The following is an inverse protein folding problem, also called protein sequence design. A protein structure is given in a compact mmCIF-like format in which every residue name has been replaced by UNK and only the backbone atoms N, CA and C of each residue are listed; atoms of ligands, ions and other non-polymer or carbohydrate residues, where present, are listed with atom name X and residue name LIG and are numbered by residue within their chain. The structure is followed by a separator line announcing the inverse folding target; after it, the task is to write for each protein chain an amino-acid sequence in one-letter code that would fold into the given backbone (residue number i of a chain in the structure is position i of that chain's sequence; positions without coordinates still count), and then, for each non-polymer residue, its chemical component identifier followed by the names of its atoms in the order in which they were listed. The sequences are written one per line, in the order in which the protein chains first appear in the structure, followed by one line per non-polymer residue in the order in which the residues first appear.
data_IF_947898461008
#
_entry.id   IF_947898461008
#
_cell.length_a   1.000
_cell.length_b   1.000
_cell.length_c   1.000
_cell.angle_alpha   90.00
_cell.angle_beta   90.00
_cell.angle_gamma   90.00
#
_symmetry.space_group_name_H-M   'P 1'
#
loop_
_entity.id
_entity.type
_entity.pdbx_description
1 polymer ?
#
# COMPACT_ATOMS: atom_id res chain seq x y z
N UNK A 1 55.63 -8.38 17.99
CA UNK A 1 54.32 -9.38 18.26
C UNK A 1 53.64 -8.42 19.75
N UNK A 2 52.05 -8.42 19.16
CA UNK A 2 51.19 -8.82 18.50
C UNK A 2 50.02 -7.72 18.12
N UNK A 3 49.52 -7.49 17.21
CA UNK A 3 48.16 -7.49 16.80
C UNK A 3 47.08 -7.73 16.65
N UNK A 4 45.83 -7.32 17.72
CA UNK A 4 44.88 -7.93 18.04
C UNK A 4 43.64 -7.25 17.01
N UNK A 5 43.43 -7.72 16.41
CA UNK A 5 42.21 -7.60 15.50
C UNK A 5 41.08 -8.22 15.87
N UNK A 6 40.63 -7.15 16.50
CA UNK A 6 38.99 -7.58 17.30
C UNK A 6 37.76 -7.18 15.89
N UNK A 7 37.70 -8.28 14.90
CA UNK A 7 36.83 -8.32 14.23
C UNK A 7 35.55 -8.69 14.76
N UNK A 8 34.94 -7.03 15.00
CA UNK A 8 33.32 -7.39 16.01
C UNK A 8 32.30 -7.60 14.95
N UNK A 9 31.87 -8.99 15.23
CA UNK A 9 30.29 -9.36 14.35
C UNK A 9 29.29 -8.34 13.93
N UNK A 10 29.27 -8.07 12.85
CA UNK A 10 27.60 -7.57 12.61
C UNK A 10 26.48 -8.36 11.75
N UNK A 11 25.93 -9.14 12.47
CA UNK A 11 25.07 -9.80 12.20
C UNK A 11 23.73 -10.05 12.76
N UNK A 12 22.58 -8.95 12.87
CA UNK A 12 21.33 -9.16 13.65
C UNK A 12 20.00 -8.21 12.48
N UNK A 13 20.11 -7.93 11.39
CA UNK A 13 19.01 -6.85 10.69
C UNK A 13 18.46 -7.66 10.09
N UNK A 14 18.45 -8.94 9.26
CA UNK A 14 17.74 -9.52 8.39
C UNK A 14 16.92 -9.75 8.63
N UNK A 15 16.21 -10.54 10.13
CA UNK A 15 15.54 -11.68 10.45
C UNK A 15 13.93 -10.54 10.16
N UNK A 16 13.76 -9.47 10.50
CA UNK A 16 12.93 -8.90 10.52
C UNK A 16 11.92 -8.09 9.20
N UNK A 17 12.98 -8.29 8.12
CA UNK A 17 12.69 -8.26 6.85
C UNK A 17 11.57 -9.39 6.02
N UNK A 18 12.43 -10.31 6.29
CA UNK A 18 12.06 -11.69 5.72
C UNK A 18 10.52 -12.15 6.28
N UNK A 19 10.16 -12.23 7.88
CA UNK A 19 8.79 -11.94 8.22
C UNK A 19 8.09 -11.20 7.45
N UNK A 20 7.90 -10.26 7.21
CA UNK A 20 6.40 -9.11 6.97
C UNK A 20 6.72 -9.68 5.65
N UNK A 21 7.55 -10.01 4.50
CA UNK A 21 7.25 -10.25 3.32
C UNK A 21 6.16 -11.95 3.26
N UNK A 22 6.36 -12.38 3.99
CA UNK A 22 5.87 -14.01 4.50
C UNK A 22 4.57 -13.07 4.51
N UNK A 23 4.42 -12.75 5.86
CA UNK A 23 2.72 -12.43 6.07
C UNK A 23 2.26 -11.86 4.77
N UNK A 24 2.51 -10.91 3.98
CA UNK A 24 2.32 -10.45 3.31
C UNK A 24 2.17 -11.26 1.82
N UNK A 25 2.58 -11.84 1.78
CA UNK A 25 2.32 -12.69 0.77
C UNK A 25 1.24 -13.71 0.97
N UNK A 26 1.25 -14.42 2.19
CA UNK A 26 0.24 -15.33 2.83
C UNK A 26 -1.20 -14.27 3.03
N UNK A 27 -1.51 -12.85 3.12
CA UNK A 27 -2.37 -12.46 2.30
C UNK A 27 -2.65 -11.69 1.43
N UNK A 28 -1.67 -11.55 0.33
CA UNK A 28 -2.18 -11.87 -1.16
C UNK A 28 -2.55 -13.39 -1.39
N UNK A 29 -2.23 -14.22 -1.17
CA UNK A 29 -2.87 -15.78 -1.17
C UNK A 29 -4.28 -15.89 -1.26
N UNK A 30 -4.34 -15.30 0.22
CA UNK A 30 -6.04 -15.17 0.46
C UNK A 30 -6.96 -14.35 -0.24
N UNK A 31 -6.22 -13.52 -0.83
CA UNK A 31 -6.89 -12.28 -1.32
C UNK A 31 -7.23 -12.35 -2.48
N UNK A 32 -6.29 -13.59 -3.14
CA UNK A 32 -6.67 -14.02 -4.66
C UNK A 32 -5.79 -12.79 -5.89
N UNK A 33 -4.52 -12.05 -4.17
CA UNK A 33 -3.92 -11.49 -5.80
C UNK A 33 -2.90 -11.35 -5.74
N UNK A 34 -2.41 -11.02 -7.20
CA UNK A 34 -0.92 -11.19 -7.52
C UNK A 34 -0.35 -9.74 -7.44
N UNK A 35 0.93 -10.20 -7.10
CA UNK A 35 1.83 -8.62 -7.19
C UNK A 35 2.97 -9.14 -8.10
N UNK A 36 2.63 -7.66 -9.02
CA UNK A 36 3.94 -7.71 -10.06
C UNK A 36 4.79 -6.82 -8.99
N UNK A 37 5.59 -7.17 -8.38
CA UNK A 37 6.99 -6.56 -8.13
C UNK A 37 7.56 -6.13 -9.66
N UNK A 38 7.62 -5.08 -9.28
CA UNK A 38 7.91 -3.60 -10.46
C UNK A 38 9.56 -4.53 -10.83
N UNK A 39 9.14 -4.88 -12.33
CA UNK A 39 10.77 -5.26 -12.55
C UNK A 39 11.98 -3.95 -12.94
N UNK A 40 11.45 -2.97 -12.33
CA UNK A 40 12.22 -2.39 -11.85
C UNK A 40 13.19 -1.74 -11.16
N UNK A 41 14.43 -1.87 -11.07
CA UNK A 41 15.83 -1.54 -10.09
C UNK A 41 15.64 -0.42 -9.51
N UNK A 42 14.96 0.39 -10.05
CA UNK A 42 14.25 1.41 -9.04
C UNK A 42 13.79 1.49 -7.46
N UNK A 43 12.92 0.45 -7.66
CA UNK A 43 11.66 0.24 -6.36
C UNK A 43 12.80 -0.38 -5.23
N UNK A 44 12.91 -0.38 -4.12
CA UNK A 44 13.82 -0.58 -2.84
C UNK A 44 12.24 -1.29 -1.91
N UNK A 45 12.66 -2.23 -1.37
CA UNK A 45 11.55 -2.51 0.07
C UNK A 45 12.04 -1.76 1.02
N UNK A 46 11.30 -1.04 2.29
CA UNK A 46 11.51 -0.77 3.09
C UNK A 46 10.55 -0.67 4.09
N UNK A 47 10.95 -0.76 5.65
CA UNK A 47 10.65 -1.50 6.90
C UNK A 47 9.14 -0.57 6.96
N UNK A 48 8.06 -2.07 7.14
CA UNK A 48 6.99 -1.08 7.68
C UNK A 48 6.96 -0.86 8.99
N UNK A 49 5.82 1.19 8.67
CA UNK A 49 6.48 1.83 10.33
C UNK A 49 5.45 1.38 10.92
N UNK A 50 5.01 1.43 12.43
CA UNK A 50 4.08 0.90 13.14
C UNK A 50 3.28 2.66 12.63
N UNK A 51 2.13 2.38 13.18
CA UNK A 51 0.99 3.80 12.73
C UNK A 51 -0.06 3.16 13.69
N UNK A 52 -0.61 4.19 14.16
CA UNK A 52 -2.15 4.25 15.04
C UNK A 52 -3.10 4.81 14.61
N UNK A 53 -2.73 4.88 13.04
CA UNK A 53 -4.03 5.06 12.57
C UNK A 53 -4.40 4.04 11.34
N UNK A 54 -3.46 3.57 10.35
CA UNK A 54 -3.94 2.64 9.40
C UNK A 54 -2.48 1.82 9.39
N UNK A 55 -2.86 0.46 9.48
CA UNK A 55 -1.79 -0.35 9.20
C UNK A 55 -1.45 -0.68 7.86
N UNK A 56 -0.37 -1.13 7.62
CA UNK A 56 -0.53 -1.27 6.07
C UNK A 56 1.06 -2.06 6.08
N UNK A 57 0.80 -3.59 5.57
CA UNK A 57 1.54 -4.76 4.95
C UNK A 57 2.72 -4.81 4.38
N UNK A 58 2.66 -4.17 3.65
CA UNK A 58 4.11 -3.79 2.24
C UNK A 58 4.43 -2.61 2.52
N UNK A 59 5.69 -1.83 2.24
CA UNK A 59 6.07 -0.84 1.88
C UNK A 59 7.17 -0.82 0.78
N UNK A 60 7.64 -0.24 0.00
CA UNK A 60 8.27 -0.50 -0.93
C UNK A 60 8.76 1.94 -1.29
N UNK A 61 9.89 2.16 -1.43
CA UNK A 61 10.52 3.32 -2.08
C UNK A 61 10.94 3.52 -3.54
N UNK A 62 10.93 4.37 -4.15
CA UNK A 62 11.42 5.04 -5.50
C UNK A 62 12.36 5.28 -5.49
N UNK A 63 13.78 5.10 -5.66
CA UNK A 63 15.15 5.51 -5.70
C UNK A 63 15.00 7.37 -6.34
N UNK A 64 14.29 7.33 -7.18
CA UNK A 64 14.68 8.72 -8.17
C UNK A 64 13.49 9.41 -7.81
N UNK A 65 12.34 9.69 -7.64
CA UNK A 65 11.35 10.32 -7.17
C UNK A 65 10.69 9.68 -5.85
N UNK A 66 10.88 10.11 -5.06
CA UNK A 66 10.72 9.74 -3.61
C UNK A 66 9.23 9.16 -2.73
N UNK A 67 8.57 8.65 -3.94
CA UNK A 67 7.34 8.56 -3.96
C UNK A 67 7.55 6.78 -3.28
N UNK A 68 7.23 6.92 -1.81
CA UNK A 68 6.10 5.75 -0.73
C UNK A 68 5.25 5.12 -1.43
N UNK A 69 5.44 3.71 -1.33
CA UNK A 69 4.36 3.04 -1.69
C UNK A 69 3.86 2.06 -0.41
N UNK A 70 2.70 2.05 0.11
CA UNK A 70 2.18 1.53 1.08
C UNK A 70 1.28 0.28 0.74
N UNK A 71 0.76 -1.11 0.92
CA UNK A 71 0.28 -1.57 0.63
C UNK A 71 -0.80 -2.33 1.71
N UNK A 72 -2.10 -2.18 1.99
CA UNK A 72 -2.89 -2.64 3.01
C UNK A 72 -3.59 -3.93 1.75
N UNK A 73 -3.99 -5.44 2.34
CA UNK A 73 -4.39 -6.20 1.72
C UNK A 73 -5.60 -6.74 3.08
N UNK A 74 -6.80 -6.90 2.77
CA UNK A 74 -7.46 -7.51 3.34
C UNK A 74 -9.09 -8.63 2.95
N UNK A 75 -8.01 -9.85 3.09
CA UNK A 75 -8.66 -10.80 2.57
C UNK A 75 -10.27 -10.75 2.99
N UNK A 76 -11.23 -11.43 2.10
CA UNK A 76 -12.52 -12.28 2.43
C UNK A 76 -11.85 -13.23 3.36
N UNK A 77 -12.42 -13.07 4.55
CA UNK A 77 -12.34 -14.77 5.15
C UNK A 77 -13.73 -14.82 5.40
N UNK A 78 -13.90 -16.27 5.39
CA UNK A 78 -15.20 -16.95 5.96
C UNK A 78 -15.85 -16.89 6.83
N UNK A 79 -14.99 -16.71 7.67
CA UNK A 79 -15.11 -16.26 9.76
C UNK A 79 -15.25 -14.90 9.64
N UNK A 80 -15.26 -14.30 9.08
CA UNK A 80 -15.21 -12.50 9.16
C UNK A 80 -16.53 -12.31 8.55
N UNK A 81 -17.30 -11.12 9.18
CA UNK A 81 -18.49 -10.58 8.34
C UNK A 81 -18.03 -10.34 6.86
N UNK A 82 -18.52 -10.67 6.05
CA UNK A 82 -18.15 -10.57 4.43
C UNK A 82 -18.24 -8.74 4.51
N UNK A 83 -16.47 -8.48 3.86
CA UNK A 83 -16.36 -7.25 4.04
C UNK A 83 -17.51 -6.16 3.47
N UNK A 84 -18.28 -5.23 4.35
CA UNK A 84 -19.19 -4.39 4.41
C UNK A 84 -18.92 -3.68 3.24
N UNK A 85 -20.06 -3.20 2.55
CA UNK A 85 -19.92 -2.53 1.97
C UNK A 85 -18.57 -1.51 1.89
N UNK A 86 -17.80 -1.87 0.11
CA UNK A 86 -16.51 -1.68 0.17
C UNK A 86 -16.22 0.09 0.62
N UNK A 87 -17.51 0.94 0.06
CA UNK A 87 -16.97 2.53 0.06
C UNK A 87 -16.80 3.09 1.61
N UNK A 88 -17.69 2.21 2.21
CA UNK A 88 -17.55 2.45 4.04
C UNK A 88 -16.23 3.03 4.62
N UNK A 89 -15.74 1.29 4.30
CA UNK A 89 -14.55 1.09 4.71
C UNK A 89 -13.11 1.70 3.97
N UNK A 90 -13.54 2.50 2.61
CA UNK A 90 -12.89 3.30 2.29
C UNK A 90 -12.74 4.55 2.48
N UNK A 91 -14.15 5.53 2.83
CA UNK A 91 -14.55 6.40 3.73
C UNK A 91 -13.67 6.32 5.12
N UNK A 92 -14.05 5.22 5.77
CA UNK A 92 -13.12 5.44 7.03
C UNK A 92 -11.42 5.24 6.66
N UNK A 93 -10.99 4.81 6.12
CA UNK A 93 -9.56 4.62 5.74
C UNK A 93 -9.22 5.88 5.51
N UNK A 94 -9.62 6.80 4.56
CA UNK A 94 -9.85 8.18 4.62
C UNK A 94 -9.71 9.13 5.05
N UNK A 95 -11.05 9.41 5.47
CA UNK A 95 -10.97 9.83 6.60
C UNK A 95 -10.28 9.70 7.43
N UNK A 96 -9.29 8.71 8.13
CA UNK A 96 -8.46 8.70 9.69
C UNK A 96 -7.12 8.47 8.86
N UNK A 97 -6.70 8.60 7.67
CA UNK A 97 -5.30 9.14 7.22
C UNK A 97 -5.24 10.75 7.07
N UNK A 98 -6.42 11.09 6.50
CA UNK A 98 -6.70 12.53 6.07
C UNK A 98 -6.26 13.50 7.42
N UNK A 99 -5.87 14.47 6.47
CA UNK A 99 -5.22 15.73 7.70
C UNK A 99 -6.79 16.46 8.18
N UNK A 100 -6.81 16.90 9.60
CA UNK A 100 -7.78 18.06 10.23
C UNK A 100 -7.72 19.23 9.53
N UNK A 101 -6.31 19.83 9.60
CA UNK A 101 -5.83 21.06 9.32
C UNK A 101 -6.87 21.66 8.34
N UNK A 102 -7.40 22.74 8.51
CA UNK A 102 -8.01 23.79 7.46
C UNK A 102 -7.54 24.17 6.35
N UNK A 103 -6.16 23.60 5.42
CA UNK A 103 -5.49 23.83 4.90
C UNK A 103 -5.50 22.74 4.08
N UNK A 104 -6.06 21.52 4.25
CA UNK A 104 -5.94 20.71 3.74
C UNK A 104 -6.65 19.91 2.82
N UNK A 105 -7.50 21.00 2.22
CA UNK A 105 -8.62 20.67 1.39
C UNK A 105 -9.67 19.30 1.66
N UNK A 106 -10.94 19.18 0.26
CA UNK A 106 -11.32 18.38 0.31
C UNK A 106 -11.02 17.17 0.21
N UNK A 107 -11.83 15.34 0.77
CA UNK A 107 -11.48 14.70 -0.05
C UNK A 107 -12.21 14.07 -1.29
N UNK A 108 -11.86 13.85 -2.31
CA UNK A 108 -12.38 13.83 -3.47
C UNK A 108 -12.27 12.27 -3.95
N UNK A 109 -13.58 11.76 -3.52
CA UNK A 109 -13.68 10.32 -4.64
C UNK A 109 -13.83 9.74 -5.86
N UNK A 110 -12.73 9.78 -6.65
CA UNK A 110 -13.37 9.55 -7.96
C UNK A 110 -13.55 7.62 -8.58
N UNK A 111 -14.81 7.36 -8.78
CA UNK A 111 -14.88 5.92 -9.08
C UNK A 111 -14.10 5.55 -10.43
N UNK A 112 -13.55 4.57 -10.11
CA UNK A 112 -12.79 4.05 -11.51
C UNK A 112 -14.50 3.50 -12.81
N UNK A 113 -13.86 3.83 -13.94
CA UNK A 113 -14.56 3.06 -15.15
C UNK A 113 -14.27 2.07 -14.93
N UNK A 114 -15.62 0.96 -15.20
CA UNK A 114 -15.27 -0.36 -15.93
C UNK A 114 -14.38 -1.05 -16.60
N UNK A 115 -13.14 -0.22 -17.89
CA UNK A 115 -12.39 -0.47 -18.32
C UNK A 115 -11.16 -0.41 -17.97
N UNK A 116 -11.37 0.56 -17.19
CA UNK A 116 -10.14 0.61 -15.78
C UNK A 116 -10.16 -0.54 -14.86
N UNK A 117 -11.30 -0.84 -14.46
CA UNK A 117 -11.86 -2.08 -13.39
C UNK A 117 -11.01 -3.17 -13.86
N UNK A 118 -11.06 -3.80 -15.25
CA UNK A 118 -11.11 -4.61 -15.67
C UNK A 118 -9.40 -5.32 -16.04
N UNK A 119 -8.68 -3.70 -15.82
CA UNK A 119 -6.84 -4.33 -15.79
C UNK A 119 -7.12 -5.08 -14.62
N UNK A 120 -7.40 -4.63 -13.41
CA UNK A 120 -7.90 -5.44 -12.32
C UNK A 120 -8.17 -6.55 -11.88
N UNK A 121 -8.88 -7.12 -12.69
CA UNK A 121 -9.98 -7.98 -11.86
C UNK A 121 -10.46 -7.40 -11.14
N UNK A 122 -11.15 -6.44 -10.63
CA UNK A 122 -11.63 -5.89 -9.21
C UNK A 122 -13.36 -5.41 -10.04
N UNK A 123 -14.29 -5.53 -9.43
CA UNK A 123 -15.72 -5.24 -9.54
C UNK A 123 -15.73 -3.69 -8.60
N UNK A 124 -14.79 -3.31 -7.76
CA UNK A 124 -15.23 -1.85 -7.19
C UNK A 124 -13.73 -1.41 -7.23
N UNK A 125 -13.65 -0.33 -7.78
CA UNK A 125 -12.47 0.82 -7.23
C UNK A 125 -12.75 2.34 -7.10
N UNK A 126 -11.72 2.84 -6.53
CA UNK A 126 -11.84 4.32 -6.24
C UNK A 126 -10.17 4.55 -6.37
N UNK A 127 -10.17 6.00 -6.90
CA UNK A 127 -8.96 6.78 -6.23
C UNK A 127 -9.24 8.04 -5.76
N UNK A 128 -8.65 8.69 -4.67
CA UNK A 128 -9.05 9.91 -4.11
C UNK A 128 -7.17 10.52 -3.72
N UNK A 129 -7.41 11.67 -3.27
CA UNK A 129 -6.12 12.23 -3.35
C UNK A 129 -6.75 13.17 -2.04
N UNK A 130 -5.57 13.34 -1.11
CA UNK A 130 -5.51 13.74 0.33
C UNK A 130 -4.13 14.31 0.70
N UNK A 131 -4.17 15.13 1.92
CA UNK A 131 -2.89 15.43 2.65
C UNK A 131 -3.15 14.89 3.82
N UNK A 132 -2.33 13.90 4.00
CA UNK A 132 -2.04 12.38 5.15
C UNK A 132 -1.53 13.40 6.76
N UNK A 133 -2.21 13.37 7.84
CA UNK A 133 -1.48 13.30 9.13
C UNK A 133 0.14 13.30 9.15
N UNK A 134 0.55 14.00 9.83
CA UNK A 134 1.94 13.85 10.14
C UNK A 134 2.57 12.30 10.80
N UNK A 135 1.60 11.67 11.16
CA UNK A 135 1.43 11.00 12.43
C UNK A 135 1.16 9.26 11.21
N UNK A 136 0.49 9.98 9.95
CA UNK A 136 0.55 8.39 8.86
C UNK A 136 2.27 8.54 8.26
N UNK A 137 2.34 9.79 8.14
CA UNK A 137 3.34 10.37 6.83
C UNK A 137 4.01 11.42 7.15
N UNK A 138 5.36 11.84 6.46
CA UNK A 138 5.94 12.94 6.42
C UNK A 138 5.70 13.58 5.20
N UNK A 139 4.94 12.73 4.09
CA UNK A 139 4.72 13.07 2.41
C UNK A 139 3.46 14.30 2.82
N UNK A 140 3.46 15.11 1.52
CA UNK A 140 2.37 16.31 1.32
C UNK A 140 1.43 15.98 1.06
N UNK A 141 1.39 14.90 0.19
CA UNK A 141 0.30 14.06 -0.38
C UNK A 141 0.00 12.97 -0.44
N UNK A 142 -0.69 12.02 -0.59
CA UNK A 142 -1.15 10.58 -0.55
C UNK A 142 -2.24 10.72 -1.53
N UNK A 143 -2.08 9.53 -2.93
CA UNK A 143 -2.94 9.12 -3.80
C UNK A 143 -3.11 8.07 -2.92
N UNK A 144 -4.91 7.54 -2.94
CA UNK A 144 -5.01 6.10 -2.37
C UNK A 144 -6.29 5.55 -3.87
N UNK A 145 -5.39 4.20 -4.36
CA UNK A 145 -5.73 3.86 -5.02
C UNK A 145 -6.45 2.19 -4.28
N UNK A 146 -8.32 1.99 -4.17
CA UNK A 146 -8.44 1.19 -3.36
C UNK A 146 -9.56 0.33 -4.63
N UNK A 147 -9.00 -0.74 -4.32
CA UNK A 147 -10.02 -2.43 -5.04
C UNK A 147 -10.34 -3.09 -4.10
N UNK A 148 -11.64 -3.55 -5.30
CA UNK A 148 -12.49 -4.57 -4.41
C UNK A 148 -12.62 -5.97 -5.26
N UNK A 149 -12.28 -6.98 -4.93
CA UNK A 149 -13.48 -8.23 -6.03
C UNK A 149 -14.45 -8.85 -4.57
N UNK A 150 -15.48 -9.47 -5.42
CA UNK A 150 -15.98 -10.11 -4.38
C UNK A 150 -15.79 -11.54 -4.20
N UNK A 151 -16.07 -12.26 -3.16
CA UNK A 151 -15.40 -13.06 -2.37
C UNK A 151 -13.89 -13.41 -2.68
N UNK A 152 -12.64 -12.15 -2.68
CA UNK A 152 -11.53 -12.23 -3.14
C UNK A 152 -11.25 -11.18 -2.11
N UNK A 153 -11.52 -9.70 -1.82
CA UNK A 153 -11.05 -8.83 -0.78
C UNK A 153 -10.35 -7.79 -1.30
N UNK A 154 -9.96 -7.31 -0.43
CA UNK A 154 -9.86 -5.34 -0.90
C UNK A 154 -8.24 -5.26 -0.50
N UNK A 155 -7.89 -4.10 -1.60
CA UNK A 155 -6.72 -3.71 -1.80
C UNK A 155 -6.29 -2.60 -1.69
N UNK A 156 -5.85 -1.59 -0.70
CA UNK A 156 -5.71 -0.35 -0.59
C UNK A 156 -4.19 0.03 -0.86
N UNK A 157 -4.05 0.57 -2.19
CA UNK A 157 -2.62 1.50 -2.53
C UNK A 157 -1.98 2.77 -1.90
N UNK A 158 -1.42 3.07 -1.39
CA UNK A 158 -1.04 4.50 -0.62
C UNK A 158 0.32 4.81 -1.42
N UNK A 159 0.09 6.16 -2.38
CA UNK A 159 1.40 6.92 -3.11
C UNK A 159 1.52 7.87 -2.29
N UNK A 160 2.66 7.64 -1.62
CA UNK A 160 3.02 8.75 -0.81
C UNK A 160 3.85 9.95 -1.32
N UNK A 161 3.56 11.12 -2.06
CA UNK A 161 4.65 11.93 -2.05
C UNK A 161 4.25 13.26 -2.16
N UNK A 162 5.95 14.14 -1.96
CA UNK A 162 6.04 15.56 -2.13
C UNK A 162 5.75 16.47 -3.23
N UNK A 163 5.86 16.23 -4.35
CA UNK A 163 6.03 16.88 -5.44
C UNK A 163 4.43 16.68 -6.78
N UNK A 164 4.06 17.37 -6.72
CA UNK A 164 2.86 17.67 -7.64
C UNK A 164 2.97 16.81 -9.55
N UNK A 165 4.19 17.33 -9.83
CA UNK A 165 4.48 16.85 -11.16
C UNK A 165 5.54 15.57 -11.44
N UNK A 166 5.50 14.17 -10.06
CA UNK A 166 5.81 13.61 -10.62
C UNK A 166 4.66 12.53 -11.06
N UNK A 167 4.56 11.82 -12.58
CA UNK A 167 3.98 10.65 -13.12
C UNK A 167 4.23 9.52 -12.22
N UNK A 168 2.37 9.37 -11.51
CA UNK A 168 2.29 8.60 -10.01
C UNK A 168 2.05 7.33 -10.92
N UNK A 169 1.54 7.40 -12.64
CA UNK A 169 1.30 6.03 -13.30
C UNK A 169 1.66 4.90 -13.38
N UNK A 170 3.00 4.73 -13.26
CA UNK A 170 3.96 3.86 -13.61
C UNK A 170 4.00 2.88 -11.94
N UNK A 171 3.34 3.52 -10.88
CA UNK A 171 3.70 3.39 -9.07
C UNK A 171 1.94 2.18 -9.35
N UNK A 172 0.90 2.57 -9.67
CA UNK A 172 -0.23 2.01 -9.74
C UNK A 172 -0.84 0.79 -9.93
N UNK A 173 -0.01 -0.11 -10.96
CA UNK A 173 -0.51 -1.13 -11.42
C UNK A 173 0.50 -2.44 -11.35
N UNK A 174 0.88 -2.70 -9.45
CA UNK A 174 1.81 -3.67 -9.47
C UNK A 174 0.66 -4.89 -8.49
N UNK A 175 -0.71 -4.71 -8.20
CA UNK A 175 -1.66 -5.57 -8.18
C UNK A 175 -2.58 -6.17 -8.86
N UNK A 176 -3.16 -7.18 -8.98
CA UNK A 176 -4.02 -7.32 -9.84
C UNK A 176 -4.72 -8.59 -8.75
N UNK A 177 -6.33 -8.89 -9.34
CA UNK A 177 -6.95 -9.66 -8.77
C UNK A 177 -6.57 -11.15 -9.68
N UNK A 178 -6.81 -12.38 -9.27
CA UNK A 178 -6.69 -13.79 -9.79
C UNK A 178 -8.08 -13.27 -10.82
N UNK A 179 -8.09 -14.05 -12.16
CA UNK A 179 -9.60 -14.26 -12.88
C UNK A 179 -10.23 -15.59 -12.07
N UNK A 180 -10.88 -15.86 -12.15
CA UNK A 180 -11.90 -16.92 -12.30
C UNK A 180 -11.61 -17.66 -13.04
N UNK A 181 -11.23 -19.09 -13.64
CA UNK A 181 -11.32 -19.74 -14.72
C UNK A 181 -12.81 -20.52 -14.79
#
# INVERSE_FOLDING_TARGET
MKRLVLFGLVMYTTSAWSQNTVEFNELLKRAQVEFAVPLETFLKEIRVLKTDLVEYDYALKAKQDPVEIRYKIIPTDNNSSPIGSPQIKLTQIASTIASNEEESGDIVFHRMPDEELAMYNADYGVKTYLHPKSRFSDKKHCKIIFLFAENKGMVCTFLLFNKTDIDLSIYEKNLIFIKDI
#
